data_IF_653711315048
#
_entry.id   IF_653711315048
#
_cell.length_a   1.000
_cell.length_b   1.000
_cell.length_c   1.000
_cell.angle_alpha   90.00
_cell.angle_beta   90.00
_cell.angle_gamma   90.00
#
_symmetry.space_group_name_H-M   'P 1'
#
loop_
_entity.id
_entity.type
_entity.pdbx_description
1 polymer ?
#
# COMPACT_ATOMS: atom_id res chain seq x y z
N UNK A 1 -13.31 -47.67 51.90
CA UNK A 1 -13.48 -46.92 53.17
C UNK A 1 -13.21 -45.69 52.79
N UNK A 2 -14.40 -44.28 51.95
CA UNK A 2 -14.09 -43.33 51.76
C UNK A 2 -14.60 -42.49 52.70
N UNK A 3 -13.24 -41.13 52.22
CA UNK A 3 -13.26 -40.45 52.82
C UNK A 3 -14.85 -39.11 52.88
N UNK A 4 -15.94 -38.69 53.43
CA UNK A 4 -16.78 -38.19 53.03
C UNK A 4 -16.77 -35.98 52.84
N UNK A 5 -15.38 -36.08 53.23
CA UNK A 5 -15.12 -34.57 53.15
C UNK A 5 -14.65 -33.88 52.43
N UNK A 6 -15.47 -33.39 51.27
CA UNK A 6 -14.71 -32.88 50.33
C UNK A 6 -14.48 -31.27 50.80
N UNK A 7 -13.48 -30.77 50.72
CA UNK A 7 -12.89 -29.56 51.46
C UNK A 7 -14.16 -28.63 51.26
N UNK A 8 -15.19 -28.10 52.21
CA UNK A 8 -15.77 -26.89 52.10
C UNK A 8 -15.48 -25.67 52.44
N UNK A 9 -15.46 -24.56 51.71
CA UNK A 9 -14.65 -23.03 52.27
C UNK A 9 -16.42 -22.41 52.48
N UNK A 10 -16.04 -22.12 53.88
CA UNK A 10 -16.77 -20.43 54.30
C UNK A 10 -16.23 -19.31 53.55
N UNK A 11 -17.36 -18.35 53.20
CA UNK A 11 -17.10 -16.78 53.09
C UNK A 11 -18.22 -16.58 53.16
N UNK A 12 -17.86 -15.58 54.54
CA UNK A 12 -19.07 -14.66 54.93
C UNK A 12 -19.10 -13.44 53.90
N UNK A 13 -19.86 -13.13 53.32
CA UNK A 13 -20.31 -11.65 52.95
C UNK A 13 -22.12 -11.29 53.50
N UNK A 14 -22.02 -10.27 54.47
CA UNK A 14 -23.84 -9.97 54.72
C UNK A 14 -23.93 -10.68 55.94
N UNK A 15 -23.33 -11.81 56.48
CA UNK A 15 -24.45 -12.61 57.23
C UNK A 15 -24.81 -13.58 57.22
N UNK A 16 -24.79 -14.30 55.82
CA UNK A 16 -25.11 -15.73 55.42
C UNK A 16 -23.66 -16.46 54.89
N UNK A 17 -23.82 -17.57 55.89
CA UNK A 17 -23.07 -18.69 55.58
C UNK A 17 -23.32 -19.38 53.94
N UNK A 18 -22.81 -18.83 52.97
CA UNK A 18 -22.89 -19.82 51.67
C UNK A 18 -21.77 -20.89 51.83
N UNK A 19 -22.25 -22.47 52.05
CA UNK A 19 -21.15 -23.64 51.68
C UNK A 19 -20.78 -23.53 49.66
N UNK A 20 -19.48 -23.54 50.02
CA UNK A 20 -18.69 -23.52 48.60
C UNK A 20 -18.10 -25.11 48.73
N UNK A 21 -18.22 -25.60 47.42
CA UNK A 21 -17.45 -27.02 46.87
C UNK A 21 -16.19 -26.21 46.39
N UNK A 22 -15.08 -26.86 47.20
CA UNK A 22 -13.89 -25.69 46.74
C UNK A 22 -13.17 -26.67 45.45
N UNK A 23 -13.42 -27.79 45.38
CA UNK A 23 -13.18 -29.24 44.05
C UNK A 23 -13.96 -28.09 42.86
N UNK A 24 -15.01 -28.44 43.22
CA UNK A 24 -16.24 -27.66 41.96
C UNK A 24 -15.83 -26.56 41.60
N UNK A 25 -15.44 -25.34 42.51
CA UNK A 25 -14.93 -24.28 42.74
C UNK A 25 -13.96 -23.81 41.51
N UNK A 26 -12.72 -24.57 41.84
CA UNK A 26 -11.81 -24.63 40.86
C UNK A 26 -11.70 -25.31 39.30
N UNK A 27 -12.34 -26.55 39.49
CA UNK A 27 -12.83 -27.15 38.11
C UNK A 27 -13.72 -25.86 37.04
N UNK A 28 -14.30 -25.04 37.89
CA UNK A 28 -15.61 -24.03 36.89
C UNK A 28 -14.46 -23.16 36.73
N UNK A 29 -13.62 -22.77 37.97
CA UNK A 29 -12.32 -21.33 37.30
C UNK A 29 -11.47 -22.27 36.07
N UNK A 30 -11.10 -23.46 36.37
CA UNK A 30 -10.59 -23.64 35.26
C UNK A 30 -11.13 -23.78 33.84
N UNK A 31 -12.38 -24.00 34.01
CA UNK A 31 -13.38 -24.47 32.59
C UNK A 31 -13.24 -22.82 31.90
N UNK A 32 -13.67 -21.63 32.85
CA UNK A 32 -13.79 -20.60 32.55
C UNK A 32 -12.47 -20.17 31.82
N UNK A 33 -11.17 -19.87 32.43
CA UNK A 33 -9.90 -20.13 31.59
C UNK A 33 -9.51 -20.50 30.71
N UNK A 34 -9.60 -21.64 30.46
CA UNK A 34 -9.81 -22.76 29.13
C UNK A 34 -10.34 -21.93 27.98
N UNK A 35 -11.90 -21.63 28.16
CA UNK A 35 -12.79 -20.94 27.54
C UNK A 35 -12.45 -19.61 27.03
N UNK A 36 -11.88 -18.92 27.83
CA UNK A 36 -11.27 -17.72 27.42
C UNK A 36 -10.13 -17.26 26.94
N UNK A 37 -8.95 -18.52 26.61
CA UNK A 37 -7.88 -19.02 26.29
C UNK A 37 -8.23 -19.00 24.83
N UNK A 38 -9.36 -20.54 24.81
CA UNK A 38 -9.69 -20.94 23.01
C UNK A 38 -10.46 -19.36 22.48
N UNK A 39 -11.15 -18.87 23.46
CA UNK A 39 -12.08 -17.90 22.75
C UNK A 39 -10.61 -16.93 22.22
N UNK A 40 -10.29 -16.45 23.12
CA UNK A 40 -9.52 -15.56 22.35
C UNK A 40 -8.39 -15.98 20.93
N UNK A 41 -7.98 -17.99 21.39
CA UNK A 41 -7.01 -18.12 19.73
C UNK A 41 -7.97 -18.15 18.77
N UNK A 42 -9.25 -18.52 18.85
CA UNK A 42 -10.40 -18.38 17.89
C UNK A 42 -10.47 -17.00 17.09
N UNK A 43 -10.64 -15.71 18.46
CA UNK A 43 -10.86 -14.59 17.65
C UNK A 43 -9.58 -14.14 16.96
N UNK A 44 -8.42 -14.43 17.48
CA UNK A 44 -7.04 -14.35 16.98
C UNK A 44 -7.21 -14.92 15.27
N UNK A 45 -7.28 -16.20 15.46
CA UNK A 45 -7.41 -16.57 14.26
C UNK A 45 -8.32 -16.36 13.17
N UNK A 46 -9.84 -15.57 13.34
CA UNK A 46 -10.83 -15.16 12.62
C UNK A 46 -10.01 -13.65 12.29
N UNK A 47 -9.67 -12.74 12.63
CA UNK A 47 -9.01 -11.98 12.32
C UNK A 47 -8.14 -11.80 11.20
N UNK A 48 -6.70 -13.22 11.52
CA UNK A 48 -5.87 -13.05 10.79
C UNK A 48 -6.55 -13.50 9.44
N UNK A 49 -6.97 -14.54 9.78
CA UNK A 49 -7.99 -14.91 8.28
C UNK A 49 -8.65 -13.92 7.16
N UNK A 50 -9.33 -12.83 8.39
CA UNK A 50 -10.04 -12.00 7.58
C UNK A 50 -9.07 -10.42 6.73
N UNK A 51 -8.26 -10.52 7.69
CA UNK A 51 -6.88 -9.57 7.01
C UNK A 51 -6.64 -10.19 5.91
N UNK A 52 -5.98 -11.56 6.00
CA UNK A 52 -5.48 -12.29 4.90
C UNK A 52 -6.78 -12.27 3.44
N UNK A 53 -7.74 -12.29 3.92
CA UNK A 53 -8.73 -12.36 2.61
C UNK A 53 -8.90 -11.33 1.86
N UNK A 54 -8.84 -10.12 3.17
CA UNK A 54 -8.62 -8.40 2.73
C UNK A 54 -7.43 -8.44 1.59
N UNK A 55 -6.58 -8.93 1.77
CA UNK A 55 -5.22 -8.84 1.45
C UNK A 55 -5.38 -9.21 -0.12
N UNK A 56 -5.38 -10.66 0.06
CA UNK A 56 -5.53 -11.26 -1.40
C UNK A 56 -6.60 -11.19 -2.00
N UNK A 57 -7.73 -10.28 -2.04
CA UNK A 57 -8.85 -9.48 -2.74
C UNK A 57 -8.35 -8.33 -3.40
N UNK A 58 -7.31 -7.39 -2.25
CA UNK A 58 -6.85 -6.20 -2.41
C UNK A 58 -6.16 -6.34 -3.73
N UNK A 59 -4.92 -7.26 -4.11
CA UNK A 59 -4.28 -7.66 -4.82
C UNK A 59 -5.37 -8.52 -5.74
N UNK A 60 -5.75 -9.04 -5.85
CA UNK A 60 -6.63 -9.17 -6.90
C UNK A 60 -7.21 -8.19 -7.80
N UNK A 61 -7.80 -7.16 -6.91
CA UNK A 61 -8.37 -6.19 -7.69
C UNK A 61 -7.23 -5.08 -8.58
N UNK A 62 -5.76 -4.80 -7.72
CA UNK A 62 -4.60 -4.29 -8.08
C UNK A 62 -4.27 -5.37 -9.60
N UNK A 63 -4.14 -6.63 -9.56
CA UNK A 63 -3.67 -7.19 -10.35
C UNK A 63 -4.79 -7.07 -11.95
N UNK A 64 -5.71 -6.90 -11.42
CA UNK A 64 -6.65 -6.77 -12.61
C UNK A 64 -6.77 -5.38 -12.93
N UNK A 65 -6.85 -4.06 -12.51
CA UNK A 65 -5.81 -2.63 -13.18
C UNK A 65 -5.06 -3.02 -14.24
N UNK A 66 -3.95 -3.46 -13.38
CA UNK A 66 -2.97 -3.80 -14.49
C UNK A 66 -1.69 -5.04 -14.27
N UNK A 67 -1.05 -6.43 -14.66
CA UNK A 67 -0.40 -7.21 -14.40
C UNK A 67 1.18 -6.13 -14.54
N UNK A 68 1.26 -4.67 -14.93
CA UNK A 68 2.66 -4.36 -14.93
C UNK A 68 3.27 -4.15 -13.65
N UNK A 69 4.50 -4.30 -13.10
CA UNK A 69 5.56 -3.88 -11.83
C UNK A 69 6.37 -2.91 -12.11
N UNK A 70 6.98 -2.06 -12.49
CA UNK A 70 7.94 -1.21 -12.56
C UNK A 70 9.22 -1.18 -11.29
N UNK A 71 8.18 -2.01 -10.48
CA UNK A 71 9.52 -1.99 -8.99
C UNK A 71 11.04 -2.90 -9.54
N UNK A 72 11.00 -4.02 -10.29
CA UNK A 72 11.88 -5.02 -10.71
C UNK A 72 12.68 -3.54 -11.66
N UNK A 73 11.98 -3.36 -12.93
CA UNK A 73 12.61 -2.27 -13.62
C UNK A 73 13.87 -1.06 -13.34
N UNK A 74 13.23 0.07 -12.08
CA UNK A 74 13.76 0.54 -11.04
C UNK A 74 14.77 0.45 -10.71
N UNK A 75 14.75 -0.65 -10.05
CA UNK A 75 15.79 -1.32 -9.16
C UNK A 75 17.13 -1.92 -10.32
N UNK A 76 16.78 -2.54 -11.94
CA UNK A 76 17.68 -2.44 -12.55
C UNK A 76 18.25 -1.51 -12.92
N UNK A 77 17.46 -0.05 -13.37
CA UNK A 77 17.95 0.80 -13.59
C UNK A 77 18.84 1.30 -12.27
N UNK A 78 18.85 1.44 -11.32
CA UNK A 78 19.59 2.04 -10.60
C UNK A 78 20.71 1.12 -9.80
N UNK A 79 20.75 0.06 -10.26
CA UNK A 79 22.02 -1.00 -10.26
C UNK A 79 23.18 -0.83 -11.03
N UNK A 80 22.41 -0.28 -12.27
CA UNK A 80 23.23 -0.07 -13.26
C UNK A 80 23.87 1.65 -13.69
N UNK A 81 23.64 2.34 -12.77
CA UNK A 81 23.91 3.91 -12.61
C UNK A 81 25.42 3.44 -12.35
N UNK A 82 26.16 4.42 -13.20
CA UNK A 82 27.28 5.07 -12.76
C UNK A 82 27.72 6.03 -11.54
N UNK A 83 28.78 5.72 -10.91
CA UNK A 83 28.65 6.36 -9.88
C UNK A 83 29.12 8.42 -10.62
N UNK A 84 28.28 9.09 -9.84
CA UNK A 84 28.25 10.50 -9.70
C UNK A 84 27.23 10.95 -11.03
N UNK A 85 26.43 9.93 -12.00
CA UNK A 85 25.47 9.97 -12.51
C UNK A 85 24.44 10.82 -12.05
N UNK A 86 23.85 11.77 -12.31
CA UNK A 86 22.70 12.72 -11.89
C UNK A 86 23.19 13.95 -10.71
N UNK A 87 24.05 13.57 -10.30
CA UNK A 87 24.70 13.87 -8.93
C UNK A 87 24.32 15.92 -9.06
N UNK A 88 24.67 16.41 -10.45
CA UNK A 88 24.63 17.84 -10.99
C UNK A 88 22.73 18.33 -11.15
N UNK A 89 21.95 17.10 -11.19
CA UNK A 89 20.13 17.51 -11.39
C UNK A 89 20.04 17.28 -9.94
N UNK A 90 19.89 16.72 -8.95
CA UNK A 90 20.20 16.42 -7.59
C UNK A 90 20.40 17.72 -6.97
N UNK A 91 21.63 18.49 -6.64
CA UNK A 91 22.31 19.53 -6.45
C UNK A 91 21.76 20.50 -6.86
N UNK A 92 21.13 20.55 -7.80
CA UNK A 92 20.57 21.72 -8.75
C UNK A 92 19.43 22.72 -7.76
N UNK A 93 19.21 23.93 -7.92
CA UNK A 93 18.18 24.83 -6.84
C UNK A 93 17.22 24.85 -7.63
N UNK A 94 16.49 24.35 -8.64
CA UNK A 94 15.40 23.78 -9.70
C UNK A 94 14.88 22.66 -8.55
N UNK A 95 15.67 21.30 -8.75
CA UNK A 95 15.41 20.42 -8.00
C UNK A 95 14.98 20.54 -6.86
N UNK A 96 15.86 21.41 -5.83
CA UNK A 96 16.01 21.46 -4.03
C UNK A 96 15.26 22.80 -3.95
N UNK A 97 14.85 22.94 -4.67
CA UNK A 97 13.11 23.91 -4.54
C UNK A 97 12.05 23.26 -4.78
N UNK A 98 11.73 22.09 -6.18
CA UNK A 98 10.88 21.45 -6.15
C UNK A 98 10.69 20.37 -5.27
N UNK A 99 11.73 19.83 -4.94
CA UNK A 99 11.59 18.55 -3.09
C UNK A 99 10.62 19.34 -2.38
N UNK A 100 10.98 20.56 -2.32
CA UNK A 100 11.00 21.56 -0.77
C UNK A 100 9.43 22.29 -0.96
N UNK A 101 9.37 22.46 -2.29
CA UNK A 101 7.76 23.66 -1.76
C UNK A 101 6.24 22.65 -2.80
N UNK A 102 5.40 23.39 -2.92
CA UNK A 102 4.30 22.75 -3.53
C UNK A 102 4.40 22.92 -4.49
N UNK A 103 5.62 23.05 -5.17
CA UNK A 103 5.62 23.44 -6.68
C UNK A 103 5.23 22.06 -7.89
N UNK A 104 3.99 22.47 -8.49
CA UNK A 104 3.18 21.49 -8.91
C UNK A 104 4.48 20.45 -10.28
N UNK A 105 5.40 20.91 -11.36
CA UNK A 105 5.75 20.24 -12.10
C UNK A 105 7.26 20.64 -12.19
N UNK A 106 8.54 19.90 -12.30
CA UNK A 106 9.83 20.03 -12.58
C UNK A 106 9.90 19.10 -14.14
N UNK A 107 10.26 20.21 -15.01
CA UNK A 107 10.52 19.73 -16.62
C UNK A 107 11.91 19.77 -16.58
N UNK A 108 12.63 18.39 -16.56
CA UNK A 108 13.92 17.85 -17.05
C UNK A 108 14.23 18.08 -18.41
N UNK A 109 14.67 18.66 -19.08
CA UNK A 109 15.37 18.81 -20.47
C UNK A 109 16.58 17.89 -20.46
N UNK A 110 16.33 17.29 -21.28
CA UNK A 110 18.06 16.54 -22.24
C UNK A 110 17.83 15.85 -23.64
N UNK A 111 18.95 15.87 -24.16
CA UNK A 111 18.69 15.26 -25.77
C UNK A 111 18.59 13.55 -25.69
N UNK A 112 17.57 12.77 -26.94
CA UNK A 112 17.76 12.15 -27.03
C UNK A 112 18.88 11.08 -27.03
N UNK A 113 18.79 10.03 -26.17
CA UNK A 113 20.41 8.73 -25.69
C UNK A 113 20.71 9.62 -24.49
N UNK A 114 20.44 10.88 -23.93
CA UNK A 114 21.57 11.24 -22.59
C UNK A 114 20.83 10.41 -20.92
N UNK A 115 20.61 9.63 -21.35
CA UNK A 115 20.23 8.70 -19.39
C UNK A 115 18.80 9.15 -19.08
N UNK A 116 18.10 9.34 -19.91
CA UNK A 116 17.04 9.82 -19.04
C UNK A 116 16.16 9.13 -18.60
N UNK A 117 16.01 7.57 -18.42
CA UNK A 117 15.41 6.75 -17.81
C UNK A 117 16.42 6.70 -16.39
N UNK A 118 17.79 6.45 -16.76
CA UNK A 118 18.39 6.64 -15.68
C UNK A 118 18.23 8.05 -14.82
N UNK A 119 18.62 8.74 -14.76
CA UNK A 119 18.24 10.25 -14.21
C UNK A 119 16.82 10.52 -13.74
N UNK A 120 15.56 9.61 -14.50
CA UNK A 120 14.64 9.31 -13.61
C UNK A 120 14.64 8.16 -12.84
N UNK A 121 15.04 7.39 -13.04
CA UNK A 121 15.41 6.07 -11.86
C UNK A 121 16.31 6.98 -10.59
N UNK A 122 17.24 7.85 -10.85
CA UNK A 122 17.77 8.33 -9.78
C UNK A 122 16.76 9.35 -8.98
N UNK A 123 15.79 10.20 -9.51
CA UNK A 123 15.24 11.13 -9.39
C UNK A 123 13.79 10.17 -8.12
N UNK A 124 13.57 8.85 -8.54
CA UNK A 124 12.82 8.17 -8.01
C UNK A 124 13.44 7.38 -6.83
N UNK A 125 14.70 7.21 -6.96
CA UNK A 125 15.60 6.83 -5.84
C UNK A 125 15.70 8.04 -4.92
N UNK A 126 15.95 9.16 -5.04
CA UNK A 126 16.18 10.13 -4.17
C UNK A 126 14.75 10.10 -3.91
N UNK A 127 13.87 10.93 -3.94
CA UNK A 127 12.10 10.70 -3.41
C UNK A 127 11.55 9.44 -2.35
N UNK A 128 12.12 8.30 -3.03
CA UNK A 128 11.98 7.44 -2.35
C UNK A 128 13.10 7.61 -0.81
N UNK A 129 14.44 8.06 -0.70
CA UNK A 129 14.90 8.30 0.41
C UNK A 129 14.75 9.06 1.36
N UNK A 130 13.90 10.10 0.38
CA UNK A 130 13.78 11.50 1.77
C UNK A 130 12.55 10.90 2.41
N UNK A 131 11.38 10.09 1.43
CA UNK A 131 9.85 10.44 2.25
C UNK A 131 9.16 8.70 1.75
N UNK A 132 10.39 7.81 1.76
CA UNK A 132 9.83 6.67 1.77
C UNK A 132 9.25 5.81 2.75
N UNK A 133 9.56 6.68 4.20
CA UNK A 133 8.81 6.18 5.38
C UNK A 133 7.74 7.43 5.71
N UNK A 134 7.05 7.98 4.84
CA UNK A 134 6.64 9.32 5.33
C UNK A 134 5.10 8.31 5.07
N UNK A 135 4.42 8.14 5.06
CA UNK A 135 2.95 7.89 5.37
C UNK A 135 1.75 8.49 4.79
N UNK A 136 2.20 10.17 5.01
CA UNK A 136 1.49 11.28 3.51
C UNK A 136 1.77 11.59 2.74
N UNK A 137 3.46 11.21 2.20
CA UNK A 137 3.60 11.12 0.76
C UNK A 137 3.73 9.91 -0.11
N UNK A 138 3.25 9.94 -0.77
CA UNK A 138 2.67 8.71 -2.21
C UNK A 138 3.73 9.05 -3.10
N UNK A 139 4.81 8.30 -4.01
CA UNK A 139 5.65 8.30 -4.83
C UNK A 139 4.90 6.73 -5.89
N UNK A 140 5.22 7.48 -7.40
CA UNK A 140 4.39 6.79 -8.15
C UNK A 140 5.55 7.08 -9.11
N UNK A 141 5.75 6.25 -10.26
CA UNK A 141 6.39 6.25 -11.11
C UNK A 141 6.15 5.33 -12.83
N UNK A 142 6.58 5.95 -13.72
CA UNK A 142 6.46 4.90 -14.45
C UNK A 142 7.58 4.69 -15.24
N UNK A 143 7.99 3.85 -16.00
CA UNK A 143 9.52 3.76 -16.42
C UNK A 143 8.95 2.68 -17.91
N UNK A 144 8.49 4.03 -18.87
CA UNK A 144 8.34 3.69 -20.62
C UNK A 144 9.63 2.65 -20.97
N UNK A 145 10.05 1.12 -21.73
CA UNK A 145 10.51 1.05 -22.29
C UNK A 145 10.08 1.05 -23.73
N UNK A 146 11.21 2.02 -24.01
CA UNK A 146 11.37 1.95 -25.59
C UNK A 146 11.26 0.93 -26.51
N UNK A 147 11.42 -0.12 -26.07
CA UNK A 147 11.63 -1.45 -26.58
C UNK A 147 9.93 -2.47 -26.97
N UNK A 148 9.27 -1.32 -26.10
CA UNK A 148 7.77 -2.15 -26.14
C UNK A 148 6.74 -0.94 -26.53
N UNK A 149 6.82 0.14 -26.86
CA UNK A 149 6.04 1.12 -27.26
C UNK A 149 4.97 0.81 -27.99
N UNK A 150 4.96 0.11 -28.71
CA UNK A 150 3.36 -0.78 -29.09
C UNK A 150 2.33 -1.55 -27.95
N UNK A 151 3.10 -1.45 -27.03
CA UNK A 151 2.32 -2.63 -25.83
C UNK A 151 2.13 -1.68 -24.45
N UNK A 152 2.51 0.01 -24.85
CA UNK A 152 2.17 0.73 -23.94
C UNK A 152 0.97 1.85 -24.20
N UNK A 153 -0.12 1.35 -24.35
CA UNK A 153 -1.26 2.27 -24.66
C UNK A 153 -0.79 3.33 -23.28
N UNK A 154 -1.88 4.71 -23.20
CA UNK A 154 -2.19 5.62 -22.34
C UNK A 154 -2.86 5.21 -21.04
N UNK A 155 -3.77 3.83 -21.14
CA UNK A 155 -4.73 3.24 -20.39
C UNK A 155 -4.11 2.82 -19.17
N UNK A 156 -2.40 1.84 -20.34
CA UNK A 156 -2.10 0.63 -19.37
C UNK A 156 -1.38 1.58 -18.10
N UNK A 157 -0.78 2.41 -19.23
CA UNK A 157 0.10 3.36 -18.14
C UNK A 157 -0.74 4.21 -17.17
N UNK A 158 -1.93 4.73 -16.90
CA UNK A 158 -2.35 4.83 -15.96
C UNK A 158 -2.98 4.18 -15.24
N UNK A 159 -3.66 3.19 -15.82
CA UNK A 159 -3.96 1.74 -15.02
C UNK A 159 -2.52 1.31 -14.09
N UNK A 160 -1.00 1.72 -14.49
CA UNK A 160 -0.27 1.44 -13.67
C UNK A 160 0.00 2.62 -12.52
N UNK A 161 -0.44 3.71 -12.65
CA UNK A 161 -0.12 4.43 -12.16
C UNK A 161 -1.21 4.59 -11.00
N UNK A 162 -2.85 4.24 -11.25
CA UNK A 162 -3.69 4.26 -10.33
C UNK A 162 -3.26 2.79 -9.08
N UNK A 163 -3.39 1.60 -9.97
CA UNK A 163 -2.25 0.56 -8.81
C UNK A 163 -1.39 0.78 -7.91
N UNK A 164 -0.32 1.30 -8.75
CA UNK A 164 0.77 1.90 -7.49
C UNK A 164 0.19 3.20 -6.44
N UNK A 165 -1.09 4.29 -6.69
CA UNK A 165 -1.82 4.71 -5.39
C UNK A 165 -2.50 3.89 -4.97
N UNK A 166 -2.76 2.91 -5.21
CA UNK A 166 -4.02 2.31 -4.06
C UNK A 166 -3.56 1.32 -3.52
N UNK A 167 -2.22 0.58 -4.04
CA UNK A 167 -0.98 -0.30 -3.33
C UNK A 167 -0.59 0.47 -2.00
N UNK A 168 -0.40 1.78 -1.92
CA UNK A 168 0.64 2.24 -0.74
C UNK A 168 -0.40 2.62 0.52
N UNK A 169 -1.69 2.20 0.32
CA UNK A 169 -2.90 2.79 1.17
C UNK A 169 -2.81 0.92 2.23
N UNK A 170 -3.34 0.78 3.02
CA UNK A 170 -3.95 -0.15 4.19
C UNK A 170 -4.90 -0.83 3.70
N UNK A 171 -5.62 -0.20 3.05
CA UNK A 171 -7.33 -0.90 2.49
C UNK A 171 -7.65 0.39 1.05
N UNK A 172 -7.72 -1.06 0.58
CA UNK A 172 -8.41 -0.26 -1.13
C UNK A 172 -9.17 0.33 -1.21
N UNK A 173 -8.96 1.95 -2.18
CA UNK A 173 -9.92 2.88 -1.78
C UNK A 173 -10.90 2.86 -2.41
N UNK A 174 -12.09 3.02 -2.13
CA UNK A 174 -13.82 2.92 -2.53
C UNK A 174 -13.66 3.53 -4.14
N UNK A 175 -13.00 4.52 -4.31
CA UNK A 175 -13.08 4.59 -6.08
C UNK A 175 -12.37 3.26 -7.27
N UNK A 176 -11.90 2.86 -6.37
CA UNK A 176 -11.23 1.87 -7.18
C UNK A 176 -11.94 0.43 -7.09
N UNK A 177 -12.50 0.43 -5.82
CA UNK A 177 -13.56 -0.53 -5.53
C UNK A 177 -14.92 -0.50 -6.37
N UNK A 178 -15.35 0.54 -6.31
CA UNK A 178 -16.59 0.56 -7.59
C UNK A 178 -15.83 0.29 -8.75
N UNK A 179 -15.31 1.37 -9.14
CA UNK A 179 -14.10 0.80 -10.35
C UNK A 179 -14.29 -0.69 -11.08
N UNK A 180 -13.56 -1.37 -9.83
CA UNK A 180 -13.75 -3.11 -10.45
C UNK A 180 -14.93 -3.47 -10.38
N UNK A 181 -16.09 -3.12 -9.17
CA UNK A 181 -17.32 -3.95 -9.70
C UNK A 181 -18.22 -3.61 -10.78
N UNK A 182 -18.22 -1.80 -11.26
CA UNK A 182 -18.70 -2.12 -12.50
C UNK A 182 -18.45 -3.17 -13.79
N UNK A 183 -16.68 -2.84 -13.60
CA UNK A 183 -16.74 -3.63 -14.91
C UNK A 183 -16.22 -5.05 -15.09
N UNK A 184 -16.00 -5.90 -13.63
CA UNK A 184 -15.87 -7.17 -13.68
C UNK A 184 -16.97 -8.13 -13.72
N UNK A 185 -18.29 -7.21 -13.79
CA UNK A 185 -19.36 -8.27 -14.36
C UNK A 185 -19.19 -8.14 -15.85
N UNK A 186 -19.08 -7.05 -16.34
CA UNK A 186 -18.86 -6.56 -18.02
C UNK A 186 -17.91 -7.23 -19.22
N UNK A 187 -16.94 -8.10 -18.07
CA UNK A 187 -15.70 -8.19 -18.73
C UNK A 187 -14.79 -7.19 -19.61
N UNK A 188 -15.03 -6.29 -19.81
CA UNK A 188 -14.70 -4.53 -20.03
C UNK A 188 -13.58 -4.26 -19.30
N UNK A 189 -12.57 -3.70 -19.90
CA UNK A 189 -11.53 -2.58 -19.64
C UNK A 189 -12.30 -1.24 -19.14
N UNK A 190 -11.90 -0.54 -17.83
CA UNK A 190 -12.22 0.82 -18.03
C UNK A 190 -11.35 1.56 -18.70
N UNK A 191 -12.24 3.09 -19.20
CA UNK A 191 -11.78 3.88 -19.97
C UNK A 191 -10.56 4.56 -19.58
N UNK A 192 -10.15 5.41 -20.06
CA UNK A 192 -8.93 6.44 -20.19
C UNK A 192 -9.56 7.56 -18.93
N UNK A 193 -11.12 8.05 -19.55
CA UNK A 193 -11.96 9.07 -18.55
C UNK A 193 -12.11 8.17 -17.19
N UNK A 194 -12.30 7.17 -16.50
CA UNK A 194 -12.76 6.35 -15.80
C UNK A 194 -11.61 5.73 -14.98
N UNK A 195 -10.13 5.72 -15.51
CA UNK A 195 -9.41 5.66 -14.71
C UNK A 195 -8.89 6.83 -14.39
N UNK A 196 -8.62 8.20 -14.82
CA UNK A 196 -8.02 9.10 -14.34
C UNK A 196 -9.27 10.16 -13.54
N UNK A 197 -10.80 9.33 -13.42
CA UNK A 197 -11.08 9.87 -12.48
C UNK A 197 -10.85 9.08 -11.02
N UNK A 198 -10.43 7.73 -11.18
CA UNK A 198 -10.07 6.85 -9.76
C UNK A 198 -8.84 7.68 -9.82
N UNK A 199 -8.03 7.88 -10.18
CA UNK A 199 -6.67 8.50 -10.03
C UNK A 199 -6.71 10.16 -9.40
N UNK A 200 -7.26 10.49 -9.88
CA UNK A 200 -7.87 11.93 -9.13
C UNK A 200 -8.23 11.98 -7.57
N UNK A 201 -9.49 10.70 -7.60
CA UNK A 201 -10.23 10.51 -6.09
C UNK A 201 -9.22 10.17 -5.26
N UNK A 202 -8.15 8.84 -5.63
CA UNK A 202 -7.03 8.28 -4.87
C UNK A 202 -6.38 9.20 -4.27
N UNK A 203 -6.02 10.40 -5.22
CA UNK A 203 -5.11 11.69 -5.38
C UNK A 203 -5.16 12.41 -4.17
N UNK A 204 -6.02 12.41 -3.88
CA UNK A 204 -6.76 13.48 -2.84
C UNK A 204 -6.68 13.00 -1.41
N UNK A 205 -6.50 11.85 -1.48
CA UNK A 205 -6.22 10.99 0.27
C UNK A 205 -5.08 11.18 0.37
N UNK A 206 -3.87 11.52 0.06
CA UNK A 206 -2.67 11.97 0.22
C UNK A 206 -2.73 13.33 0.61
N UNK A 207 -1.86 13.23 1.89
CA UNK A 207 -1.36 15.26 1.83
C UNK A 207 -0.41 15.74 0.53
N UNK A 208 0.53 14.50 0.16
CA UNK A 208 1.42 15.16 -0.91
C UNK A 208 1.43 13.68 -2.00
N UNK A 209 1.81 14.15 -3.17
CA UNK A 209 1.60 13.26 -4.09
C UNK A 209 3.20 13.08 -4.97
N UNK A 210 3.94 12.61 -5.22
CA UNK A 210 4.42 12.63 -6.42
C UNK A 210 4.99 11.65 -7.45
N UNK A 211 4.27 12.06 -9.05
CA UNK A 211 3.75 11.41 -10.10
C UNK A 211 5.17 11.23 -10.96
N UNK A 212 6.14 10.46 -11.19
CA UNK A 212 7.31 10.56 -11.93
C UNK A 212 6.88 9.92 -13.00
N UNK A 213 6.55 10.38 -14.31
CA UNK A 213 6.38 10.58 -15.60
C UNK A 213 7.40 10.25 -16.50
N UNK A 214 8.12 9.30 -17.24
CA UNK A 214 8.75 9.43 -18.64
C UNK A 214 7.79 9.40 -19.63
N UNK A 215 8.03 10.38 -19.99
CA UNK A 215 6.97 10.78 -21.74
C UNK A 215 8.34 10.44 -22.54
N UNK A 216 7.99 9.46 -23.57
CA UNK A 216 8.87 9.80 -25.13
C UNK A 216 9.08 10.37 -26.11
N UNK A 217 8.41 11.45 -26.14
CA UNK A 217 8.05 12.22 -27.20
C UNK A 217 7.81 13.60 -26.33
N UNK A 218 8.68 14.66 -27.20
CA UNK A 218 8.50 16.02 -27.05
C UNK A 218 8.10 16.33 -25.68
N UNK A 219 9.04 16.95 -24.71
CA UNK A 219 9.75 17.57 -23.64
C UNK A 219 8.41 17.94 -22.86
N UNK A 220 8.78 17.25 -21.51
CA UNK A 220 8.05 17.57 -20.40
C UNK A 220 7.81 15.94 -19.54
N UNK A 221 8.75 16.40 -18.25
CA UNK A 221 8.01 15.15 -17.04
C UNK A 221 7.34 15.94 -16.80
N UNK A 222 5.93 15.18 -16.37
CA UNK A 222 5.32 15.65 -15.18
C UNK A 222 6.14 14.91 -14.39
N UNK A 223 6.10 15.52 -13.06
CA UNK A 223 6.29 15.23 -11.62
C UNK A 223 5.28 16.25 -10.87
N UNK A 224 3.79 16.01 -10.63
CA UNK A 224 2.91 16.35 -10.18
C UNK A 224 3.37 16.36 -8.85
N UNK A 225 3.80 17.94 -8.14
CA UNK A 225 3.64 17.79 -6.36
C UNK A 225 2.19 18.40 -6.14
N UNK A 226 1.46 17.80 -5.65
CA UNK A 226 0.24 18.48 -4.81
C UNK A 226 0.03 18.26 -3.04
#
# INVERSE_FOLDING_TARGET
>A
MADPFGIIGIIGVAGQLVQVDIPQYYRSLRIAALQATILKEVREGTVKQQARQAADEQDAILNWLTPADYAPQQSDFIKRRQAGTGQWLLASPEFQVWLRTDERTLFCHSMPGAGKTILTSIVVDELMACFGTDKGTCIVYICCNFRRQDEQKAEDLFASLLKQLAQRRSSLPDSVKSLHDEYKNERTRPSFADISVAIQSVAVEYPRVFISLMLLINVKYLVVAR
#
